data_IF_872438710285
#
_entry.id   IF_872438710285
#
_cell.length_a   1.000
_cell.length_b   1.000
_cell.length_c   1.000
_cell.angle_alpha   90.00
_cell.angle_beta   90.00
_cell.angle_gamma   90.00
#
_symmetry.space_group_name_H-M   'P 1'
#
loop_
_entity.id
_entity.type
_entity.pdbx_description
1 polymer ?
#
# COMPACT_ATOMS: atom_id res chain seq x y z
N UNK A 1 31.43 15.92 6.76
CA UNK A 1 29.77 15.37 6.41
C UNK A 1 29.18 16.02 7.39
N UNK A 2 27.67 17.44 7.61
CA UNK A 2 27.67 17.60 8.54
C UNK A 2 26.04 17.28 8.49
N UNK A 3 25.44 16.26 9.58
CA UNK A 3 24.55 15.91 9.70
C UNK A 3 23.69 17.35 10.66
N UNK A 4 23.15 17.69 10.24
CA UNK A 4 22.39 18.86 10.93
C UNK A 4 21.27 18.22 11.09
N UNK A 5 20.71 18.25 12.62
CA UNK A 5 19.52 18.17 13.37
C UNK A 5 18.80 19.93 13.30
N UNK A 6 17.87 19.44 12.09
CA UNK A 6 17.28 20.62 11.98
C UNK A 6 15.62 20.30 12.10
N UNK A 7 15.42 20.80 13.05
CA UNK A 7 14.28 20.89 13.42
C UNK A 7 13.30 21.57 12.14
N UNK A 8 12.27 20.78 11.51
CA UNK A 8 11.18 21.12 10.51
C UNK A 8 10.31 21.99 11.33
N UNK A 9 9.84 23.40 11.05
CA UNK A 9 9.35 24.27 11.55
C UNK A 9 7.94 24.08 10.51
N UNK A 10 6.86 23.49 11.27
CA UNK A 10 5.26 23.54 10.81
C UNK A 10 5.26 24.48 9.99
N UNK A 11 5.91 25.31 9.80
CA UNK A 11 5.49 26.31 8.89
C UNK A 11 5.86 26.55 7.39
N UNK A 12 7.06 25.17 7.42
CA UNK A 12 7.53 25.10 6.27
C UNK A 12 7.18 23.78 5.63
N UNK A 13 6.70 22.95 6.29
CA UNK A 13 5.74 21.58 5.59
C UNK A 13 4.31 22.76 5.43
N UNK A 14 3.78 23.73 5.61
CA UNK A 14 2.38 23.88 5.06
C UNK A 14 3.30 24.66 3.88
N UNK A 15 4.34 24.91 2.78
CA UNK A 15 5.02 25.70 2.10
C UNK A 15 4.87 24.39 0.59
N UNK A 16 5.13 23.49 1.31
CA UNK A 16 4.93 22.35 0.25
C UNK A 16 3.68 21.97 -0.45
N UNK A 17 3.41 22.10 -1.36
CA UNK A 17 1.94 21.75 -2.48
C UNK A 17 1.76 20.46 -2.00
N UNK A 18 0.32 20.77 -1.29
CA UNK A 18 -0.48 19.61 -1.27
C UNK A 18 -0.96 19.17 -2.66
N UNK A 19 -1.18 18.17 -3.45
CA UNK A 19 -1.69 18.18 -4.35
C UNK A 19 -3.11 18.61 -4.09
N UNK A 20 -3.79 18.84 -4.99
CA UNK A 20 -5.42 19.48 -5.29
C UNK A 20 -6.03 17.92 -5.51
N UNK A 21 -6.65 17.24 -4.92
CA UNK A 21 -6.77 16.13 -5.26
C UNK A 21 -8.91 16.28 -5.24
N UNK A 22 -9.21 16.02 -6.41
CA UNK A 22 -11.21 16.16 -6.26
C UNK A 22 -11.76 14.76 -5.31
N UNK A 23 -12.78 15.62 -4.48
CA UNK A 23 -13.73 14.81 -3.72
C UNK A 23 -13.46 13.12 -4.19
N UNK A 24 -13.87 13.25 -5.46
CA UNK A 24 -14.07 11.98 -6.17
C UNK A 24 -12.79 10.90 -6.04
N UNK A 25 -11.64 11.53 -6.33
CA UNK A 25 -10.12 10.45 -6.04
C UNK A 25 -9.94 10.22 -4.79
N UNK A 26 -10.17 11.22 -4.02
CA UNK A 26 -10.31 11.18 -2.15
C UNK A 26 -10.78 9.91 -1.75
N UNK A 27 -12.22 10.09 -2.20
CA UNK A 27 -13.32 8.98 -2.03
C UNK A 27 -13.05 7.48 -2.50
N UNK A 28 -12.21 7.79 -4.06
CA UNK A 28 -11.50 5.94 -4.37
C UNK A 28 -10.60 5.83 -3.40
N UNK A 29 -9.45 6.99 -2.69
CA UNK A 29 -8.61 6.12 -1.67
C UNK A 29 -8.78 5.76 -0.77
N UNK A 30 -9.73 6.19 -0.15
CA UNK A 30 -10.42 5.91 0.83
C UNK A 30 -11.09 4.26 0.88
N UNK A 31 -11.47 4.10 0.00
CA UNK A 31 -12.36 2.77 -0.79
C UNK A 31 -11.54 1.88 -0.33
N UNK A 32 -12.26 0.21 -0.45
CA UNK A 32 -12.10 -1.21 -0.19
C UNK A 32 -10.76 -0.93 -1.55
N UNK A 33 -9.62 -1.57 -1.11
CA UNK A 33 -9.23 -2.60 -2.26
C UNK A 33 -10.54 -3.35 -2.90
N UNK A 34 -10.03 -3.29 -4.54
CA UNK A 34 -10.48 -4.28 -5.17
C UNK A 34 -9.80 -5.79 -5.37
N UNK A 35 -10.53 -6.63 -5.69
CA UNK A 35 -9.39 -8.19 -5.61
C UNK A 35 -8.74 -7.76 -7.29
N UNK A 36 -9.26 -7.15 -8.51
CA UNK A 36 -8.26 -6.67 -9.59
C UNK A 36 -7.62 -5.59 -9.11
N UNK A 37 -7.64 -4.92 -8.10
CA UNK A 37 -6.22 -4.27 -7.54
C UNK A 37 -5.31 -4.90 -7.10
N UNK A 38 -5.34 -6.03 -5.85
CA UNK A 38 -5.16 -7.13 -5.19
C UNK A 38 -4.32 -7.88 -6.53
N UNK A 39 -4.50 -8.09 -7.16
CA UNK A 39 -4.48 -9.04 -8.82
C UNK A 39 -3.08 -7.93 -8.96
N UNK A 40 -3.49 -6.99 -9.44
CA UNK A 40 -2.54 -6.20 -10.52
C UNK A 40 -1.16 -5.78 -9.51
N UNK A 41 -1.63 -5.57 -7.84
CA UNK A 41 -0.30 -5.41 -7.09
C UNK A 41 0.33 -6.83 -7.11
N UNK A 42 -0.18 -7.73 -6.74
CA UNK A 42 0.96 -9.69 -7.18
C UNK A 42 1.63 -9.40 -8.21
N UNK A 43 1.07 -9.41 -9.18
CA UNK A 43 1.30 -9.17 -10.47
C UNK A 43 3.02 -8.34 -10.32
N UNK A 44 2.59 -6.81 -9.97
CA UNK A 44 3.93 -6.03 -9.93
C UNK A 44 4.67 -5.87 -9.10
N UNK A 45 4.46 -7.39 -7.90
CA UNK A 45 5.77 -7.50 -7.04
C UNK A 45 7.50 -7.77 -8.09
N UNK A 46 8.49 -7.50 -7.69
CA UNK A 46 9.73 -7.78 -8.19
C UNK A 46 9.62 -8.83 -7.84
N UNK A 47 10.24 -10.01 -8.08
CA UNK A 47 10.84 -11.31 -8.32
C UNK A 47 12.37 -11.16 -7.33
N UNK A 48 12.61 -12.45 -6.94
CA UNK A 48 14.04 -12.49 -6.52
C UNK A 48 14.33 -11.49 -5.18
N UNK A 49 13.28 -10.74 -5.04
CA UNK A 49 13.16 -10.27 -3.24
C UNK A 49 13.36 -11.36 -2.13
N UNK A 50 14.47 -10.51 -1.50
CA UNK A 50 14.26 -11.68 -0.02
C UNK A 50 13.08 -11.74 0.28
N UNK A 51 12.48 -12.81 0.68
CA UNK A 51 11.52 -13.16 1.60
C UNK A 51 11.06 -12.42 2.92
N UNK A 52 10.05 -12.08 3.24
CA UNK A 52 9.87 -10.86 4.30
C UNK A 52 9.92 -11.93 5.36
N UNK A 53 10.01 -11.68 6.87
CA UNK A 53 9.49 -12.17 7.93
C UNK A 53 8.73 -13.55 8.03
N UNK A 54 8.44 -13.46 7.56
CA UNK A 54 6.80 -14.75 6.68
C UNK A 54 7.79 -15.76 6.73
N UNK A 55 9.12 -15.54 5.63
CA UNK A 55 9.66 -16.14 4.39
C UNK A 55 8.85 -16.67 3.49
N UNK A 56 7.99 -15.96 3.33
CA UNK A 56 6.84 -16.01 1.85
C UNK A 56 7.32 -14.62 0.84
N UNK A 57 8.27 -15.77 0.04
CA UNK A 57 8.83 -15.38 -1.70
C UNK A 57 7.73 -14.34 -2.30
N UNK A 58 8.06 -13.78 -3.23
CA UNK A 58 6.92 -13.10 -4.18
C UNK A 58 6.55 -13.70 -5.23
N UNK A 59 7.68 -14.80 -5.66
CA UNK A 59 7.27 -16.19 -6.83
C UNK A 59 5.87 -16.86 -6.20
N UNK A 60 5.54 -16.81 -5.09
CA UNK A 60 4.61 -17.74 -4.32
C UNK A 60 3.46 -17.57 -4.26
N UNK A 61 3.23 -16.36 -3.73
CA UNK A 61 2.38 -15.07 -4.16
C UNK A 61 1.79 -15.12 -5.62
N UNK A 62 2.51 -15.17 -6.10
CA UNK A 62 2.48 -14.99 -8.14
C UNK A 62 1.89 -16.45 -8.45
N UNK A 63 2.41 -17.25 -8.27
CA UNK A 63 2.07 -18.60 -8.18
C UNK A 63 1.17 -19.40 -7.67
N UNK A 64 0.50 -18.52 -6.56
CA UNK A 64 -0.63 -19.11 -5.89
C UNK A 64 -2.31 -18.87 -7.19
N UNK A 65 -2.13 -17.94 -8.09
CA UNK A 65 -2.93 -17.78 -8.72
C UNK A 65 -4.38 -16.64 -7.91
N UNK A 66 -6.04 -17.30 -8.35
CA UNK A 66 -7.10 -16.64 -7.63
C UNK A 66 -7.15 -16.99 -6.74
N UNK A 67 -6.50 -18.50 -6.07
CA UNK A 67 -6.62 -18.47 -4.62
C UNK A 67 -6.13 -17.88 -3.62
N UNK A 68 -5.14 -17.69 -4.13
CA UNK A 68 -4.20 -16.58 -2.91
C UNK A 68 -4.67 -14.85 -3.14
N UNK A 69 -5.14 -14.55 -4.82
CA UNK A 69 -5.35 -13.29 -4.61
C UNK A 69 -6.86 -13.21 -4.14
N UNK A 70 -8.42 -14.11 -4.09
CA UNK A 70 -8.86 -14.18 -3.24
C UNK A 70 -8.30 -14.28 -1.35
N UNK A 71 -7.93 -14.70 -0.80
CA UNK A 71 -7.60 -15.01 0.22
C UNK A 71 -6.77 -14.05 0.81
N UNK A 72 -6.13 -13.00 0.02
CA UNK A 72 -4.85 -12.19 0.62
C UNK A 72 -6.00 -10.38 0.15
N UNK A 73 -6.87 -10.56 -0.67
CA UNK A 73 -8.07 -9.90 -1.17
C UNK A 73 -9.08 -9.28 0.56
N UNK A 74 -9.47 -11.03 0.98
CA UNK A 74 -10.14 -10.86 2.29
C UNK A 74 -9.58 -10.40 3.35
N UNK A 75 -8.30 -10.65 3.54
CA UNK A 75 -7.45 -10.39 4.50
C UNK A 75 -7.27 -8.47 4.30
N UNK A 76 -6.83 -8.16 3.19
CA UNK A 76 -7.02 -6.85 2.83
C UNK A 76 -8.01 -5.99 3.16
N UNK A 77 -9.30 -6.51 2.86
CA UNK A 77 -10.60 -5.73 2.72
C UNK A 77 -11.08 -6.01 4.99
N UNK A 78 -10.42 -6.94 5.32
CA UNK A 78 -11.11 -6.89 7.00
C UNK A 78 -10.33 -5.89 7.87
N UNK A 79 -8.86 -5.80 6.96
CA UNK A 79 -7.71 -4.79 8.13
C UNK A 79 -8.38 -3.67 7.49
N UNK A 80 -8.67 -3.19 6.34
CA UNK A 80 -9.40 -1.92 5.96
C UNK A 80 -10.57 -1.27 6.34
N UNK A 81 -11.38 -2.32 6.48
CA UNK A 81 -12.63 -2.14 7.07
C UNK A 81 -12.54 -1.83 8.79
N UNK A 82 -11.82 -2.61 9.48
CA UNK A 82 -10.78 -2.18 11.10
C UNK A 82 -10.56 -0.89 11.44
N UNK A 83 -9.63 -0.08 9.98
CA UNK A 83 -8.86 0.96 10.74
C UNK A 83 -9.41 2.16 10.46
N UNK A 84 -11.15 2.27 9.69
CA UNK A 84 -12.51 2.90 9.74
C UNK A 84 -12.61 3.06 10.90
N UNK A 85 -12.67 2.02 11.86
CA UNK A 85 -13.73 2.15 13.16
C UNK A 85 -13.00 2.65 14.23
#
# INVERSE_FOLDING_TARGET
MLNVNTTISEQILQQIPSPTIDDEELARQDAVPTLNEVAKAIEQIKNKKAPGKDDVPAELLKAGGNTVTEWLHEIIRDMWEQEIM
#
